data_IF_344050990966
#
_entry.id   IF_344050990966
#
_cell.length_a   1.000
_cell.length_b   1.000
_cell.length_c   1.000
_cell.angle_alpha   90.00
_cell.angle_beta   90.00
_cell.angle_gamma   90.00
#
_symmetry.space_group_name_H-M   'P 1'
#
loop_
_entity.id
_entity.type
_entity.pdbx_description
1 polymer ?
#
# COMPACT_ATOMS: atom_id res chain seq x y z
N UNK A 1 -6.19 -6.13 -19.50
CA UNK A 1 -6.02 -6.96 -17.87
C UNK A 1 -4.52 -7.90 -17.95
N UNK A 2 -4.20 -7.79 -16.91
CA UNK A 2 -2.95 -8.94 -16.78
C UNK A 2 -3.23 -10.32 -16.25
N UNK A 3 -3.40 -11.41 -16.97
CA UNK A 3 -3.68 -12.22 -16.07
C UNK A 3 -2.37 -13.42 -16.20
N UNK A 4 -2.27 -14.21 -14.65
CA UNK A 4 -1.01 -14.84 -14.66
C UNK A 4 -1.74 -15.65 -14.96
N UNK A 5 -0.96 -16.60 -15.89
CA UNK A 5 -1.19 -17.95 -16.81
C UNK A 5 0.04 -18.83 -16.68
N UNK A 6 -0.09 -19.73 -16.08
CA UNK A 6 0.72 -21.13 -15.77
C UNK A 6 1.16 -21.60 -17.09
N UNK A 7 2.37 -21.32 -17.55
CA UNK A 7 2.33 -22.66 -18.68
C UNK A 7 3.32 -23.85 -18.67
N UNK A 8 2.49 -24.85 -19.09
CA UNK A 8 3.33 -25.84 -18.81
C UNK A 8 4.32 -26.20 -18.72
N UNK A 9 5.58 -25.63 -19.49
CA UNK A 9 6.59 -26.45 -19.81
C UNK A 9 7.93 -25.89 -18.74
N UNK A 10 7.78 -25.04 -17.72
CA UNK A 10 8.78 -25.13 -17.17
C UNK A 10 8.08 -24.59 -15.45
N UNK A 11 7.46 -25.46 -14.47
CA UNK A 11 6.69 -25.50 -13.95
C UNK A 11 6.61 -24.34 -12.34
N UNK A 12 8.16 -23.24 -12.28
CA UNK A 12 8.65 -22.89 -11.30
C UNK A 12 8.43 -21.08 -11.42
N UNK A 13 7.70 -20.83 -12.77
CA UNK A 13 7.74 -19.03 -12.25
C UNK A 13 6.38 -18.32 -13.13
N UNK A 14 5.43 -18.19 -12.48
CA UNK A 14 4.21 -17.66 -13.14
C UNK A 14 4.76 -17.09 -14.60
N UNK A 15 4.49 -16.50 -15.14
CA UNK A 15 4.60 -15.64 -16.61
C UNK A 15 3.40 -14.50 -16.61
N UNK A 16 3.41 -13.58 -16.77
CA UNK A 16 2.59 -12.46 -16.68
C UNK A 16 2.11 -12.43 -18.72
N UNK A 17 0.63 -12.50 -18.81
CA UNK A 17 0.20 -11.84 -20.17
C UNK A 17 -0.58 -10.75 -19.65
N UNK A 18 -0.26 -9.77 -21.12
CA UNK A 18 -0.76 -8.53 -21.15
C UNK A 18 -1.61 -8.52 -22.58
N UNK A 19 -2.46 -8.38 -22.97
CA UNK A 19 -3.68 -8.00 -24.29
C UNK A 19 -3.99 -6.44 -24.23
N UNK A 20 -4.27 -6.17 -25.75
CA UNK A 20 -4.88 -5.02 -25.53
C UNK A 20 -5.23 -5.53 -27.28
N UNK A 21 -6.57 -5.58 -27.75
CA UNK A 21 -6.56 -5.60 -29.39
C UNK A 21 -6.35 -6.59 -29.62
N UNK A 22 -5.54 -6.61 -30.84
CA UNK A 22 -4.75 -7.39 -31.64
C UNK A 22 -3.15 -7.69 -30.96
N UNK A 23 -3.16 -7.17 -29.79
CA UNK A 23 -1.49 -7.07 -29.63
C UNK A 23 -1.76 -7.76 -28.51
N UNK A 24 -0.60 -8.42 -28.09
CA UNK A 24 -0.20 -9.48 -27.06
C UNK A 24 1.04 -9.68 -26.57
N UNK A 25 1.30 -9.90 -25.32
CA UNK A 25 2.69 -10.45 -24.88
C UNK A 25 2.47 -11.26 -23.70
N UNK A 26 3.63 -12.36 -23.77
CA UNK A 26 3.88 -12.82 -22.32
C UNK A 26 5.21 -12.78 -21.85
N UNK A 27 5.59 -11.99 -20.77
CA UNK A 27 6.59 -12.15 -20.41
C UNK A 27 7.14 -12.81 -18.87
N UNK A 28 8.06 -12.48 -17.69
CA UNK A 28 8.67 -12.83 -16.73
C UNK A 28 8.11 -12.09 -15.64
N UNK A 29 7.60 -10.54 -16.05
CA UNK A 29 7.03 -9.56 -14.97
C UNK A 29 6.19 -8.93 -15.69
N UNK A 30 5.00 -8.25 -15.10
CA UNK A 30 3.96 -7.73 -15.33
C UNK A 30 4.60 -6.25 -16.47
N UNK A 31 5.85 -5.07 -15.69
CA UNK A 31 6.00 -4.33 -15.95
C UNK A 31 6.43 -4.24 -17.67
N UNK A 32 7.49 -5.25 -17.58
CA UNK A 32 7.93 -5.83 -18.81
C UNK A 32 6.36 -6.13 -20.21
N UNK A 33 5.82 -6.97 -19.71
CA UNK A 33 4.71 -7.77 -20.63
C UNK A 33 3.86 -6.59 -21.42
N UNK A 34 3.43 -5.53 -20.00
CA UNK A 34 2.55 -4.62 -20.27
C UNK A 34 3.56 -3.28 -21.34
N UNK A 35 4.81 -3.20 -20.69
CA UNK A 35 5.41 -2.52 -21.61
C UNK A 35 5.97 -2.97 -23.21
N UNK A 36 5.88 -4.03 -23.17
CA UNK A 36 6.04 -4.29 -25.07
C UNK A 36 4.86 -4.13 -25.81
N UNK A 37 3.59 -4.55 -25.35
CA UNK A 37 2.20 -4.70 -25.61
C UNK A 37 2.16 -2.93 -26.04
N UNK A 38 2.17 -2.17 -25.00
CA UNK A 38 2.35 -0.53 -25.21
C UNK A 38 3.44 -0.11 -26.29
N UNK A 39 4.51 -0.87 -26.34
CA UNK A 39 5.90 -0.38 -27.26
C UNK A 39 5.20 -0.20 -28.91
N UNK A 40 4.39 -1.94 -29.03
CA UNK A 40 3.86 -2.44 -30.36
C UNK A 40 2.69 -1.42 -30.84
N UNK A 41 2.03 -1.10 -29.81
CA UNK A 41 0.51 -0.17 -30.17
C UNK A 41 1.22 1.22 -30.55
N UNK A 42 1.98 1.61 -29.44
CA UNK A 42 2.54 3.20 -29.99
C UNK A 42 3.77 3.49 -30.93
N UNK A 43 4.16 2.58 -31.14
CA UNK A 43 5.80 2.28 -32.32
C UNK A 43 6.28 3.08 -31.67
N UNK A 44 6.59 3.05 -30.31
CA UNK A 44 7.76 4.06 -29.29
C UNK A 44 9.10 3.29 -28.48
N UNK A 45 9.67 3.79 -28.63
CA UNK A 45 10.79 2.96 -27.63
C UNK A 45 10.59 3.42 -26.32
N UNK A 46 10.15 4.12 -25.84
CA UNK A 46 9.34 4.49 -24.11
C UNK A 46 9.22 3.50 -23.40
N UNK A 47 9.56 3.17 -22.45
CA UNK A 47 8.81 2.04 -21.46
C UNK A 47 7.37 2.38 -21.23
N UNK A 48 6.78 1.54 -20.27
CA UNK A 48 5.38 1.85 -19.92
C UNK A 48 5.65 2.97 -19.20
N UNK A 49 5.41 4.41 -18.39
CA UNK A 49 4.94 4.80 -17.66
C UNK A 49 3.51 4.90 -17.17
N UNK A 50 3.57 4.18 -16.37
CA UNK A 50 1.46 4.13 -16.05
C UNK A 50 1.27 5.39 -15.92
N UNK A 51 1.80 6.16 -15.12
CA UNK A 51 1.33 7.67 -14.89
C UNK A 51 1.08 8.37 -16.15
N UNK A 52 2.18 7.96 -16.91
CA UNK A 52 1.75 9.06 -18.41
C UNK A 52 0.94 8.57 -19.27
N UNK A 53 0.40 7.58 -19.23
CA UNK A 53 -0.51 6.81 -19.94
C UNK A 53 -1.69 7.05 -19.44
N UNK A 54 -2.06 7.13 -18.18
CA UNK A 54 -3.26 7.90 -17.55
C UNK A 54 -3.47 8.91 -16.80
N UNK A 55 -2.54 10.22 -18.03
CA UNK A 55 -2.60 11.28 -18.07
C UNK A 55 -2.20 12.05 -17.07
N UNK A 56 -1.63 11.45 -15.88
CA UNK A 56 -1.31 11.72 -14.65
C UNK A 56 0.19 13.06 -14.32
N UNK A 57 0.31 13.57 -15.72
CA UNK A 57 1.09 14.30 -15.84
C UNK A 57 0.59 16.11 -16.24
N UNK A 58 -0.90 15.60 -16.70
CA UNK A 58 -1.98 16.66 -16.89
C UNK A 58 -2.93 16.92 -15.72
N UNK A 59 -2.74 17.90 -15.49
CA UNK A 59 -3.82 19.02 -14.10
C UNK A 59 -5.28 18.38 -14.51
N UNK A 60 -5.62 18.79 -15.61
CA UNK A 60 -7.18 18.70 -16.01
C UNK A 60 -7.43 17.32 -16.36
N UNK A 61 -6.52 16.31 -16.35
CA UNK A 61 -7.08 14.36 -16.21
C UNK A 61 -6.79 14.49 -14.53
N UNK A 62 -6.31 14.74 -14.17
CA UNK A 62 -5.50 14.41 -12.46
C UNK A 62 -7.30 15.10 -11.70
N UNK A 63 -7.56 16.29 -11.96
CA UNK A 63 -8.71 16.73 -11.08
C UNK A 63 -9.63 16.10 -11.70
N UNK A 64 -10.11 15.67 -13.04
CA UNK A 64 -11.52 14.66 -13.47
C UNK A 64 -11.34 13.30 -12.47
N UNK A 65 -9.63 12.78 -12.80
CA UNK A 65 -10.10 11.53 -12.24
C UNK A 65 -9.81 11.32 -10.55
N UNK A 66 -9.63 12.47 -9.97
CA UNK A 66 -9.85 12.87 -8.45
C UNK A 66 -11.40 13.47 -8.24
N UNK A 67 -12.08 13.53 -8.88
CA UNK A 67 -13.56 14.16 -8.51
C UNK A 67 -14.19 13.61 -7.51
N UNK A 68 -14.19 12.08 -7.67
CA UNK A 68 -14.77 11.23 -6.59
C UNK A 68 -13.82 10.34 -5.79
N UNK A 69 -12.46 10.88 -5.74
CA UNK A 69 -11.83 10.00 -5.05
C UNK A 69 -11.81 10.55 -3.61
N UNK A 70 -12.49 10.03 -2.60
CA UNK A 70 -12.76 10.75 -1.19
C UNK A 70 -11.49 10.76 -0.43
N UNK A 71 -10.61 9.91 -0.87
CA UNK A 71 -9.45 10.01 0.05
C UNK A 71 -8.05 9.04 -0.97
N UNK A 72 -6.64 9.86 -1.36
CA UNK A 72 -5.54 9.27 -1.48
C UNK A 72 -4.57 8.85 -0.45
N UNK A 73 -4.32 7.54 -0.18
CA UNK A 73 -3.12 7.26 0.45
C UNK A 73 -1.91 7.82 0.81
N UNK A 74 -1.80 8.28 1.87
CA UNK A 74 -0.60 9.54 1.93
C UNK A 74 0.65 8.37 2.80
N UNK A 75 1.72 8.87 2.58
CA UNK A 75 3.26 8.23 3.26
C UNK A 75 4.01 9.35 4.18
N UNK A 76 3.91 9.16 5.14
CA UNK A 76 4.69 9.89 6.52
C UNK A 76 6.32 9.11 6.85
N UNK A 77 6.89 10.58 7.39
CA UNK A 77 8.27 9.25 7.98
C UNK A 77 8.24 9.71 9.15
N UNK A 78 8.16 8.97 10.32
CA UNK A 78 8.67 8.97 11.60
C UNK A 78 10.16 7.86 11.45
N UNK A 79 11.13 9.70 11.51
CA UNK A 79 12.48 8.86 11.93
C UNK A 79 13.28 7.81 10.53
N UNK A 80 13.10 6.65 11.45
CA UNK A 80 13.29 5.56 10.15
C UNK A 80 12.06 4.80 9.74
N UNK A 81 11.03 4.78 10.21
CA UNK A 81 10.27 4.17 9.79
C UNK A 81 9.11 5.11 8.55
N UNK A 82 8.55 4.33 7.66
CA UNK A 82 7.84 4.93 6.64
C UNK A 82 6.54 4.54 6.40
N UNK A 83 5.22 5.46 7.10
CA UNK A 83 4.18 4.82 7.59
C UNK A 83 3.17 4.96 6.57
N UNK A 84 2.18 4.33 5.97
CA UNK A 84 1.40 4.41 4.83
C UNK A 84 -0.14 4.78 5.56
N UNK A 85 -0.68 5.41 4.99
CA UNK A 85 -2.33 5.64 5.32
C UNK A 85 -2.76 5.36 4.64
N UNK A 86 -3.70 4.55 4.49
CA UNK A 86 -4.46 4.25 3.55
C UNK A 86 -6.23 3.90 3.41
N UNK A 87 -6.43 4.47 4.73
CA UNK A 87 -7.92 4.78 5.56
C UNK A 87 -8.02 5.72 6.33
N UNK A 88 -8.72 6.51 6.20
CA UNK A 88 -9.38 7.56 7.04
C UNK A 88 -10.52 7.35 7.44
N UNK A 89 -10.22 7.38 8.80
CA UNK A 89 -11.76 7.05 9.65
C UNK A 89 -11.19 8.37 10.52
N UNK A 90 -12.64 9.07 10.97
CA UNK A 90 -12.55 10.40 12.11
C UNK A 90 -13.86 10.34 13.40
N UNK A 91 -13.09 11.29 14.32
CA UNK A 91 -13.71 10.87 15.19
C UNK A 91 -13.79 12.16 16.26
N UNK A 92 -14.27 12.70 17.08
CA UNK A 92 -14.33 13.84 17.88
C UNK A 92 -13.14 13.23 18.54
N UNK A 93 -12.32 12.88 18.93
CA UNK A 93 -10.86 12.48 19.83
C UNK A 93 -9.93 13.46 19.27
N UNK A 94 -9.48 14.43 19.56
CA UNK A 94 -8.54 15.13 19.63
C UNK A 94 -7.67 14.38 20.35
N UNK A 95 -6.72 13.59 21.28
CA UNK A 95 -6.03 12.71 21.32
C UNK A 95 -5.33 11.93 20.34
N UNK A 96 -6.09 11.61 19.57
CA UNK A 96 -5.84 11.26 18.14
C UNK A 96 -5.99 11.37 17.06
N UNK A 97 -5.62 13.67 16.77
CA UNK A 97 -5.64 14.09 15.72
C UNK A 97 -6.86 13.86 15.37
N UNK A 98 -8.09 13.15 16.30
CA UNK A 98 -9.28 13.59 15.39
C UNK A 98 -9.43 12.23 14.50
N UNK A 99 -8.67 11.15 14.64
CA UNK A 99 -8.47 9.63 13.85
C UNK A 99 -9.89 9.20 14.41
N UNK A 100 -10.42 8.28 14.09
CA UNK A 100 -11.64 6.84 14.05
C UNK A 100 -11.78 5.92 13.31
N UNK A 101 -13.08 5.38 14.24
CA UNK A 101 -13.28 4.26 13.58
C UNK A 101 -13.30 4.22 11.82
N UNK A 102 -12.55 3.17 11.28
CA UNK A 102 -12.17 3.66 9.96
C UNK A 102 -10.56 3.54 9.10
N UNK A 103 -10.50 4.47 10.47
CA UNK A 103 -8.56 4.86 10.41
C UNK A 103 -7.63 3.17 9.98
N UNK A 104 -6.80 3.80 8.88
CA UNK A 104 -5.91 2.60 8.53
C UNK A 104 -4.51 2.82 8.01
N UNK A 105 -3.62 2.56 9.19
CA UNK A 105 -1.78 2.82 8.65
C UNK A 105 -1.21 1.33 8.50
N UNK A 106 -0.16 1.72 7.73
CA UNK A 106 0.67 0.45 7.75
C UNK A 106 2.20 0.87 7.91
N UNK A 107 3.15 -0.18 8.71
CA UNK A 107 4.60 0.31 8.74
C UNK A 107 5.23 -0.81 8.63
N UNK A 108 6.34 -0.99 7.48
CA UNK A 108 7.11 -1.88 7.21
C UNK A 108 8.37 -2.05 8.08
N UNK A 109 8.66 -3.04 8.73
CA UNK A 109 9.94 -2.93 10.02
C UNK A 109 10.85 -4.54 9.84
N UNK A 110 12.21 -4.12 9.60
CA UNK A 110 12.73 -5.37 9.37
C UNK A 110 13.45 -5.71 10.60
N UNK A 111 13.64 -6.84 11.19
CA UNK A 111 14.46 -7.52 12.21
C UNK A 111 15.00 -8.21 11.80
N UNK A 112 16.39 -8.37 12.29
CA UNK A 112 17.78 -9.71 11.73
C UNK A 112 17.51 -10.30 10.48
N UNK A 113 17.04 -9.33 9.07
CA UNK A 113 16.85 -9.64 8.13
C UNK A 113 15.42 -10.24 7.52
N UNK A 114 14.68 -10.27 9.10
CA UNK A 114 12.65 -10.80 8.23
C UNK A 114 11.88 -9.51 8.16
N UNK A 115 11.46 -9.23 7.50
CA UNK A 115 10.76 -8.24 7.19
C UNK A 115 9.25 -8.46 7.68
N UNK A 116 8.48 -7.56 8.33
CA UNK A 116 7.23 -7.45 9.05
C UNK A 116 6.54 -6.12 8.75
N UNK A 117 5.05 -6.94 8.15
CA UNK A 117 4.53 -5.60 7.85
C UNK A 117 3.47 -6.16 9.22
N UNK A 118 3.30 -4.60 9.65
CA UNK A 118 2.26 -4.11 11.01
C UNK A 118 1.03 -3.15 10.17
N UNK A 119 0.35 -3.63 10.38
CA UNK A 119 -1.13 -2.91 9.99
C UNK A 119 -1.81 -2.35 10.96
N UNK A 120 -1.87 -1.05 11.91
CA UNK A 120 -2.85 -0.23 12.47
C UNK A 120 -4.59 0.05 12.09
N UNK A 121 -5.15 -0.24 12.60
CA UNK A 121 -6.66 -0.05 12.32
C UNK A 121 -6.92 0.75 13.72
N UNK A 122 -8.18 1.40 13.41
CA UNK A 122 -9.39 1.78 14.60
C UNK A 122 -10.43 1.97 14.18
N UNK A 123 -11.07 0.58 14.48
CA UNK A 123 -12.39 0.50 15.03
C UNK A 123 -13.31 0.89 16.07
N UNK A 124 -14.34 0.47 16.10
CA UNK A 124 -15.68 0.81 16.70
C UNK A 124 -15.18 0.11 18.32
N UNK A 125 -14.94 1.19 19.36
CA UNK A 125 -14.85 0.95 20.66
C UNK A 125 -13.25 0.07 20.88
N UNK A 126 -12.25 -0.14 19.27
CA UNK A 126 -11.15 -0.81 20.04
C UNK A 126 -9.92 -0.44 19.15
N UNK A 127 -8.76 -0.73 19.12
CA UNK A 127 -7.90 -0.46 18.23
C UNK A 127 -7.39 -1.81 17.86
N UNK A 128 -6.71 -2.31 16.96
CA UNK A 128 -6.21 -3.23 16.46
C UNK A 128 -4.49 -3.13 16.01
N UNK A 129 -3.79 -4.23 15.73
CA UNK A 129 -2.37 -4.42 15.34
C UNK A 129 -2.45 -5.56 14.24
N UNK A 130 -2.42 -6.14 13.35
CA UNK A 130 -2.02 -7.34 13.01
C UNK A 130 -0.91 -7.06 11.79
N UNK A 131 -0.12 -8.09 12.40
CA UNK A 131 1.28 -8.41 12.30
C UNK A 131 1.39 -9.51 10.62
N UNK A 132 1.60 -9.20 10.09
CA UNK A 132 2.20 -10.30 8.88
C UNK A 132 3.70 -10.54 8.71
N UNK A 133 3.63 -11.98 8.24
CA UNK A 133 5.21 -12.52 7.89
C UNK A 133 4.58 -13.14 6.59
N UNK A 134 5.72 -13.00 5.46
CA UNK A 134 5.18 -13.61 4.39
C UNK A 134 4.23 -13.41 3.88
N UNK A 135 3.08 -12.85 3.92
CA UNK A 135 1.99 -12.65 3.39
C UNK A 135 0.80 -13.87 4.50
N UNK A 136 1.28 -14.14 5.97
CA UNK A 136 0.07 -14.63 6.54
C UNK A 136 0.45 -13.67 8.11
N UNK A 137 -0.68 -13.59 8.45
CA UNK A 137 -1.39 -13.22 9.90
C UNK A 137 -0.09 -13.51 10.67
N UNK A 138 0.39 -13.50 11.17
CA UNK A 138 1.47 -13.94 12.73
C UNK A 138 0.50 -13.66 14.24
N UNK A 139 -0.03 -12.20 14.11
CA UNK A 139 -0.53 -12.32 15.05
C UNK A 139 -1.45 -10.52 14.98
N UNK A 140 -2.43 -10.81 15.90
CA UNK A 140 -3.29 -9.92 16.17
C UNK A 140 -3.40 -9.32 17.26
N UNK A 141 -3.30 -8.15 17.78
CA UNK A 141 -3.48 -7.53 18.80
C UNK A 141 -4.83 -6.54 18.77
N UNK A 142 -5.91 -6.77 19.78
CA UNK A 142 -6.57 -5.65 20.53
C UNK A 142 -6.36 -4.41 21.78
N UNK A 143 -6.74 -3.85 21.84
CA UNK A 143 -6.39 -2.13 22.77
C UNK A 143 -7.52 -1.38 23.00
N UNK A 144 -7.75 -0.70 23.57
CA UNK A 144 -8.53 0.47 24.06
C UNK A 144 -7.96 1.41 23.35
N UNK A 145 -6.53 1.49 22.74
CA UNK A 145 -5.84 3.03 22.52
C UNK A 145 -4.66 2.25 21.46
N UNK A 146 -4.04 3.26 20.59
CA UNK A 146 -3.15 2.79 19.85
C UNK A 146 -1.84 2.58 20.70
N UNK A 147 -1.45 3.21 21.86
CA UNK A 147 -0.44 3.11 22.45
C UNK A 147 -0.24 1.70 23.31
N UNK A 148 -1.72 1.12 23.67
CA UNK A 148 -1.86 -0.11 24.32
C UNK A 148 -1.69 -1.59 23.61
N UNK A 149 -1.72 -1.25 22.16
CA UNK A 149 -1.61 -1.76 21.08
C UNK A 149 0.05 -2.57 20.91
N UNK A 150 0.78 -0.88 20.70
CA UNK A 150 1.75 -1.23 19.99
C UNK A 150 2.98 -1.51 21.30
N UNK A 151 2.50 -0.90 23.01
CA UNK A 151 3.29 -1.76 23.73
C UNK A 151 3.95 -2.81 24.10
N UNK A 152 3.17 -3.58 23.58
CA UNK A 152 3.25 -5.36 23.28
C UNK A 152 4.73 -5.65 22.47
N UNK A 153 5.48 -4.49 21.87
CA UNK A 153 5.96 -4.89 20.51
C UNK A 153 7.60 -4.52 20.89
N UNK A 154 7.65 -3.74 21.93
CA UNK A 154 8.53 -2.66 22.64
C UNK A 154 9.15 -1.89 21.22
N UNK A 155 9.08 -1.68 20.83
CA UNK A 155 9.07 -0.05 19.68
C UNK A 155 9.07 1.30 21.14
N UNK A 156 10.09 0.94 21.89
CA UNK A 156 10.57 2.21 22.87
C UNK A 156 10.83 3.80 22.22
N UNK A 157 11.34 3.94 21.38
CA UNK A 157 10.92 4.91 20.74
C UNK A 157 10.31 5.90 20.05
N UNK A 158 9.28 5.47 19.72
CA UNK A 158 7.51 6.03 19.71
C UNK A 158 6.78 5.64 20.19
N UNK A 159 5.43 6.76 20.53
CA UNK A 159 4.01 6.33 20.94
C UNK A 159 3.03 5.67 20.28
N UNK A 160 2.50 4.71 20.57
CA UNK A 160 1.86 4.40 19.84
C UNK A 160 0.83 4.89 18.52
N UNK A 161 0.65 6.52 19.34
CA UNK A 161 -0.01 7.14 18.51
C UNK A 161 1.04 7.88 16.98
N UNK A 162 2.17 7.86 17.12
CA UNK A 162 3.03 7.78 16.56
C UNK A 162 2.95 6.82 15.18
N UNK A 163 3.37 5.61 15.86
CA UNK A 163 3.39 4.68 15.25
C UNK A 163 2.06 4.20 14.43
N UNK A 164 1.11 4.81 14.92
CA UNK A 164 -0.17 4.71 14.01
C UNK A 164 -0.22 5.83 12.76
N UNK A 165 0.75 6.42 12.93
CA UNK A 165 0.67 8.14 12.01
C UNK A 165 -0.33 8.94 11.82
N UNK A 166 -0.75 8.93 13.41
CA UNK A 166 -2.01 9.93 13.91
C UNK A 166 -1.03 11.26 14.68
N UNK A 167 0.10 11.32 14.43
CA UNK A 167 0.34 12.42 14.91
C UNK A 167 1.88 12.71 14.21
N UNK A 168 1.63 13.78 13.33
CA UNK A 168 2.94 14.55 12.38
C UNK A 168 3.83 15.37 13.39
N UNK A 169 4.18 14.76 14.60
CA UNK A 169 5.52 15.75 15.33
C UNK A 169 6.95 15.87 14.20
N UNK A 170 7.16 16.67 13.42
CA UNK A 170 8.24 17.22 12.47
C UNK A 170 7.97 18.37 13.09
#
# INVERSE_FOLDING_TARGET
MTVVINYSENSFLPRFYCECGSFSSIKQDPTTAISTVYKEILNNQKHYYGNLVLGWTNESIIEQLSLDVLFVPISLSLGEYKIFVFGVGSSSNSEWNNGGPGYKSSLVRTVNGISFLYVSTIEDGFCALKVYKEFKIKNWIEGSSPNEVWQKLNIQKYTGIQLFGLDNSD
#
